data_IF_189095891862
#
_entry.id   IF_189095891862
#
_cell.length_a   1.000
_cell.length_b   1.000
_cell.length_c   1.000
_cell.angle_alpha   90.00
_cell.angle_beta   90.00
_cell.angle_gamma   90.00
#
_symmetry.space_group_name_H-M   'P 1'
#
loop_
_entity.id
_entity.type
_entity.pdbx_description
1 polymer ?
#
# COMPACT_ATOMS: atom_id res chain seq x y z
N UNK A 1 8.20 -24.77 -6.09
CA UNK A 1 6.96 -23.55 -5.45
C UNK A 1 7.46 -22.99 -4.32
N UNK A 2 6.81 -21.17 -5.07
CA UNK A 2 7.36 -20.05 -3.90
C UNK A 2 6.19 -20.69 -2.86
N UNK A 3 6.50 -20.39 -1.21
CA UNK A 3 5.65 -20.16 -0.35
C UNK A 3 4.43 -18.72 -0.75
N UNK A 4 3.75 -19.02 -0.01
CA UNK A 4 2.78 -17.57 0.17
C UNK A 4 3.30 -16.45 0.82
N UNK A 5 3.82 -15.30 0.39
CA UNK A 5 4.02 -13.80 0.85
C UNK A 5 3.37 -12.92 1.04
N UNK A 6 1.83 -12.94 0.91
CA UNK A 6 0.74 -12.57 1.37
C UNK A 6 -0.33 -12.83 2.32
N UNK A 7 -0.86 -12.01 2.71
CA UNK A 7 -1.95 -12.67 4.00
C UNK A 7 -3.34 -12.87 3.01
N UNK A 8 -3.92 -14.06 3.41
CA UNK A 8 -4.76 -15.07 3.11
C UNK A 8 -6.33 -13.69 2.71
N UNK A 9 -6.55 -13.29 1.79
CA UNK A 9 -7.85 -12.79 1.66
C UNK A 9 -8.89 -13.46 0.53
N UNK A 10 -10.04 -12.77 0.41
CA UNK A 10 -11.01 -13.28 -0.83
C UNK A 10 -10.32 -13.55 -1.96
N UNK A 11 -9.33 -13.40 -2.35
CA UNK A 11 -8.89 -12.88 -3.82
C UNK A 11 -7.55 -14.09 -3.72
N UNK A 12 -6.69 -13.54 -2.52
CA UNK A 12 -5.82 -14.59 -2.49
C UNK A 12 -5.37 -15.64 -1.82
N UNK A 13 -5.63 -16.48 -2.44
CA UNK A 13 -5.81 -18.19 -2.12
C UNK A 13 -4.57 -18.70 -1.83
N UNK A 14 -4.76 -19.48 -0.62
CA UNK A 14 -3.66 -20.47 -0.44
C UNK A 14 -3.72 -21.91 -0.04
N UNK A 15 -2.75 -22.64 -0.53
CA UNK A 15 -2.83 -24.52 -1.27
C UNK A 15 -2.68 -24.72 0.17
N UNK A 16 -2.68 -26.59 -0.03
CA UNK A 16 -2.89 -27.16 0.96
C UNK A 16 -0.78 -27.33 0.92
N UNK A 17 0.06 -27.04 0.61
CA UNK A 17 1.42 -26.89 -0.08
C UNK A 17 2.08 -25.33 -0.02
N UNK A 18 1.36 -24.41 0.75
CA UNK A 18 1.24 -23.23 1.45
C UNK A 18 1.68 -22.61 0.28
N UNK A 19 1.33 -22.66 -0.58
CA UNK A 19 1.86 -21.40 -1.98
C UNK A 19 0.40 -21.04 -1.86
N UNK A 20 1.00 -19.30 -2.83
CA UNK A 20 -0.47 -18.97 -2.45
C UNK A 20 -0.44 -18.26 -3.73
N UNK A 21 -1.69 -17.98 -4.13
CA UNK A 21 -2.17 -17.94 -5.72
C UNK A 21 -3.31 -16.97 -5.74
N UNK A 22 -3.49 -15.60 -6.99
CA UNK A 22 -4.75 -15.20 -7.31
C UNK A 22 -5.54 -16.23 -7.94
N UNK A 23 -4.88 -16.74 -9.14
CA UNK A 23 -6.24 -17.32 -10.22
C UNK A 23 -5.92 -19.04 -10.25
N UNK A 24 -5.25 -19.47 -8.83
CA UNK A 24 -5.01 -21.04 -9.18
C UNK A 24 -6.05 -21.67 -7.82
N UNK A 25 -6.28 -22.84 -8.16
CA UNK A 25 -6.96 -23.80 -6.87
C UNK A 25 -6.31 -23.36 -5.19
N UNK A 26 -6.96 -23.57 -4.52
CA UNK A 26 -6.91 -23.04 -2.66
C UNK A 26 -7.87 -22.25 -2.03
N UNK A 27 -7.69 -22.55 -0.89
CA UNK A 27 -8.40 -22.01 0.08
C UNK A 27 -8.85 -20.55 0.54
N UNK A 28 -9.51 -19.88 0.32
CA UNK A 28 -9.61 -18.32 -0.37
C UNK A 28 -9.61 -18.10 1.36
N UNK A 29 -8.88 -16.61 1.68
CA UNK A 29 -8.78 -16.05 3.38
C UNK A 29 -10.27 -15.18 3.17
N UNK A 30 -10.50 -15.12 4.22
CA UNK A 30 -11.93 -14.80 5.14
C UNK A 30 -12.00 -13.14 4.86
N UNK A 31 -12.60 -12.09 4.52
CA UNK A 31 -12.73 -10.66 3.98
C UNK A 31 -12.81 -10.22 5.80
N UNK A 32 -11.97 -8.99 5.45
CA UNK A 32 -12.11 -8.31 7.10
C UNK A 32 -13.61 -7.37 6.70
N UNK A 33 -13.74 -7.32 8.42
CA UNK A 33 -14.84 -7.77 9.37
C UNK A 33 -14.40 -5.35 9.34
N UNK A 34 -13.85 -5.09 10.01
CA UNK A 34 -12.79 -3.59 9.84
C UNK A 34 -11.46 -3.87 9.98
N UNK A 35 -11.42 -2.15 9.59
CA UNK A 35 -9.21 -2.14 9.25
C UNK A 35 -9.41 -0.70 10.14
N UNK A 36 -8.46 -0.34 10.60
CA UNK A 36 -8.03 0.15 11.15
C UNK A 36 -6.31 0.92 10.50
N UNK A 37 -6.21 1.44 9.47
CA UNK A 37 -5.03 2.40 9.08
C UNK A 37 -4.59 3.32 9.63
N UNK A 38 -3.21 3.18 10.67
CA UNK A 38 -2.67 4.94 11.11
C UNK A 38 -1.39 4.94 10.78
N UNK A 39 -1.43 5.95 10.44
CA UNK A 39 -0.24 7.19 10.02
C UNK A 39 0.78 7.37 11.27
N UNK A 40 1.50 6.44 11.23
CA UNK A 40 2.96 6.78 12.59
C UNK A 40 3.81 7.50 12.40
N UNK A 41 4.06 8.67 12.66
CA UNK A 41 4.80 9.75 12.15
C UNK A 41 5.57 10.10 13.92
N UNK A 42 6.68 9.79 14.32
CA UNK A 42 7.50 10.10 15.28
C UNK A 42 8.04 11.58 15.56
N UNK A 43 7.66 12.33 16.08
CA UNK A 43 7.59 13.31 16.33
C UNK A 43 8.13 14.45 18.05
N UNK A 44 9.48 14.92 18.35
CA UNK A 44 9.82 15.84 19.22
C UNK A 44 9.19 17.00 19.28
N UNK A 45 8.12 17.18 20.03
CA UNK A 45 7.29 18.68 20.48
C UNK A 45 7.47 19.13 21.70
N UNK A 46 8.39 19.95 21.60
CA UNK A 46 8.54 20.92 22.68
C UNK A 46 7.96 22.35 22.73
N UNK A 47 7.24 22.74 24.03
CA UNK A 47 6.40 24.40 23.70
C UNK A 47 7.61 24.82 25.31
N UNK A 48 7.88 26.57 24.69
CA UNK A 48 8.57 27.68 25.01
C UNK A 48 6.98 27.97 25.64
N UNK A 49 7.97 28.47 27.17
CA UNK A 49 7.07 29.37 28.52
C UNK A 49 6.06 30.35 27.46
N UNK A 50 6.41 30.72 26.37
CA UNK A 50 5.61 31.60 25.62
C UNK A 50 4.78 30.86 25.05
N UNK A 51 4.50 29.72 24.85
CA UNK A 51 3.67 28.32 24.34
C UNK A 51 4.18 28.19 22.43
N UNK A 52 5.08 28.96 22.03
CA UNK A 52 5.77 28.51 20.97
C UNK A 52 5.93 27.15 20.60
N UNK A 53 4.98 26.62 19.44
CA UNK A 53 5.80 24.55 19.66
C UNK A 53 7.04 25.25 18.54
N UNK A 54 8.06 24.31 18.91
CA UNK A 54 8.99 23.64 17.95
C UNK A 54 8.79 21.47 17.83
N UNK A 55 8.93 21.46 16.77
CA UNK A 55 8.64 20.46 16.75
C UNK A 55 9.81 19.80 15.54
N UNK A 56 10.41 18.67 15.37
CA UNK A 56 10.95 18.05 14.39
C UNK A 56 10.75 16.29 14.55
N UNK A 57 10.57 15.53 13.35
CA UNK A 57 10.68 14.27 13.02
C UNK A 57 11.79 13.83 13.42
N UNK A 58 11.46 12.73 14.34
CA UNK A 58 12.69 11.85 14.75
C UNK A 58 13.04 10.43 14.07
N UNK A 59 12.27 9.68 13.48
CA UNK A 59 12.09 8.77 12.67
C UNK A 59 11.23 9.07 11.94
N UNK A 60 11.29 7.91 10.88
CA UNK A 60 10.54 7.93 9.42
C UNK A 60 8.85 7.48 10.07
N UNK A 61 7.66 7.61 9.38
CA UNK A 61 7.02 7.25 9.59
C UNK A 61 6.66 5.62 8.84
N UNK A 62 5.78 5.05 9.47
CA UNK A 62 5.24 4.03 8.93
C UNK A 62 3.70 3.78 9.12
N UNK A 63 3.13 2.52 8.39
CA UNK A 63 1.48 2.59 8.58
C UNK A 63 1.57 1.38 9.76
N UNK A 64 0.67 1.43 10.76
CA UNK A 64 -0.01 0.84 11.46
C UNK A 64 -1.60 0.28 11.22
N UNK A 65 -1.67 -1.23 10.98
CA UNK A 65 -2.68 -2.20 10.59
C UNK A 65 -3.49 -2.84 11.44
N UNK A 66 -4.43 -2.18 12.34
CA UNK A 66 -5.24 -3.39 12.75
C UNK A 66 -6.21 -4.01 12.14
N UNK A 67 -6.61 -5.31 12.44
CA UNK A 67 -7.77 -5.93 10.96
C UNK A 67 -8.49 -6.52 12.41
N UNK A 68 -9.62 -6.71 12.04
CA UNK A 68 -10.54 -7.50 12.82
C UNK A 68 -11.43 -9.06 12.07
N UNK A 69 -11.57 -10.07 11.92
CA UNK A 69 -12.55 -10.85 11.25
C UNK A 69 -13.79 -10.65 11.68
N UNK A 70 -14.50 -11.18 10.88
CA UNK A 70 -15.86 -11.94 11.37
C UNK A 70 -15.83 -12.99 11.91
N UNK A 71 -16.91 -13.49 13.18
CA UNK A 71 -16.66 -14.84 13.62
C UNK A 71 -16.58 -15.68 12.54
N UNK A 72 -16.02 -16.48 12.16
CA UNK A 72 -15.35 -17.47 10.75
C UNK A 72 -15.34 -18.87 11.54
N UNK A 73 -15.90 -19.91 10.43
CA UNK A 73 -15.82 -21.36 10.40
C UNK A 73 -14.45 -21.90 11.08
N UNK A 74 -14.10 -22.63 11.39
CA UNK A 74 -12.46 -23.29 11.18
C UNK A 74 -12.44 -23.77 9.39
N UNK A 75 -13.02 -24.06 8.46
CA UNK A 75 -12.06 -23.62 7.29
C UNK A 75 -11.90 -22.61 6.48
N UNK A 76 -12.52 -21.12 7.30
CA UNK A 76 -11.98 -20.05 6.41
C UNK A 76 -11.57 -19.69 7.69
N UNK A 77 -10.15 -20.19 8.99
CA UNK A 77 -9.56 -19.65 9.98
C UNK A 77 -8.26 -20.40 9.66
N UNK A 78 -8.34 -21.76 9.02
CA UNK A 78 -7.18 -22.50 8.93
C UNK A 78 -6.12 -21.65 8.05
N UNK A 79 -6.63 -21.37 6.97
CA UNK A 79 -5.66 -20.46 5.65
C UNK A 79 -4.50 -19.60 6.15
N UNK A 80 -5.46 -18.86 7.57
CA UNK A 80 -5.09 -17.24 7.93
C UNK A 80 -4.03 -17.64 8.70
N UNK A 81 -4.49 -18.30 9.86
CA UNK A 81 -3.37 -19.25 10.71
C UNK A 81 -2.79 -19.79 10.70
N UNK A 82 -2.68 -21.00 9.82
CA UNK A 82 -1.41 -21.60 9.21
C UNK A 82 -0.48 -20.87 8.55
N UNK A 83 -0.69 -19.78 7.61
CA UNK A 83 0.22 -18.98 7.18
C UNK A 83 0.78 -18.03 8.19
N UNK A 84 0.12 -17.48 9.36
CA UNK A 84 0.72 -16.69 10.27
C UNK A 84 1.93 -17.36 11.07
N UNK A 85 1.53 -18.21 11.61
CA UNK A 85 2.29 -19.51 12.00
C UNK A 85 3.92 -19.43 11.08
N UNK A 86 3.07 -19.93 9.67
CA UNK A 86 4.68 -19.84 9.07
C UNK A 86 5.34 -18.34 8.85
N UNK A 87 4.61 -17.47 9.62
CA UNK A 87 5.59 -15.96 9.25
C UNK A 87 6.36 -15.97 10.68
N UNK A 88 6.32 -17.24 11.93
CA UNK A 88 6.54 -16.48 12.98
C UNK A 88 6.72 -15.28 13.72
N UNK A 89 5.90 -14.57 13.81
CA UNK A 89 5.40 -13.52 13.69
C UNK A 89 6.43 -12.45 13.51
N UNK A 90 7.31 -11.92 14.35
CA UNK A 90 8.49 -10.34 14.22
C UNK A 90 9.14 -11.09 12.90
N UNK A 91 9.19 -12.21 12.90
CA UNK A 91 10.73 -12.71 12.19
C UNK A 91 10.77 -12.38 10.31
N UNK A 92 9.95 -12.80 10.10
CA UNK A 92 9.59 -12.65 8.69
C UNK A 92 8.55 -11.87 7.72
N UNK A 93 8.35 -11.26 7.20
CA UNK A 93 7.31 -9.86 7.15
C UNK A 93 6.62 -10.20 5.78
N UNK A 94 5.60 -10.09 5.87
CA UNK A 94 4.64 -10.52 4.77
C UNK A 94 3.43 -9.39 4.52
N UNK A 95 3.21 -9.49 2.94
CA UNK A 95 2.10 -8.32 2.25
C UNK A 95 1.09 -8.27 2.84
N UNK A 96 0.15 -7.27 2.82
CA UNK A 96 -1.23 -7.54 3.07
C UNK A 96 -1.81 -6.41 1.89
N UNK A 97 -3.28 -6.59 1.32
CA UNK A 97 -3.85 -5.89 0.45
C UNK A 97 -5.05 -5.46 1.32
N UNK A 98 -4.77 -4.16 1.42
CA UNK A 98 -6.22 -3.60 2.16
C UNK A 98 -7.33 -3.34 0.73
N UNK A 99 -8.39 -4.09 1.24
CA UNK A 99 -9.78 -4.19 0.71
C UNK A 99 -10.05 -2.90 -0.31
N UNK A 100 -9.73 -1.64 0.64
CA UNK A 100 -10.48 -0.15 0.19
C UNK A 100 -9.58 0.29 -0.54
N UNK A 101 -8.42 -0.10 -0.59
CA UNK A 101 -6.93 0.43 -1.93
C UNK A 101 -6.81 -0.55 -2.63
N UNK A 102 -7.99 -1.66 -3.03
CA UNK A 102 -7.70 -2.75 -3.89
C UNK A 102 -7.95 -1.84 -5.54
N UNK A 103 -8.86 -0.91 -5.70
CA UNK A 103 -9.00 -0.38 -6.46
C UNK A 103 -9.15 0.94 -6.68
N UNK A 104 -8.82 1.97 -7.16
CA UNK A 104 -8.92 3.51 -7.80
C UNK A 104 -10.09 4.10 -7.38
N UNK A 105 -10.43 5.44 -7.01
CA UNK A 105 -11.46 5.84 -6.59
C UNK A 105 -12.20 6.39 -7.79
N UNK A 106 -11.36 7.37 -9.24
CA UNK A 106 -11.77 7.36 -10.14
C UNK A 106 -11.60 6.57 -11.06
N UNK A 107 -12.88 6.67 -11.71
CA UNK A 107 -13.12 5.33 -13.01
C UNK A 107 -12.56 5.69 -14.22
N UNK A 108 -12.48 6.81 -14.58
CA UNK A 108 -11.69 6.96 -15.78
C UNK A 108 -10.23 7.14 -15.40
N UNK A 109 -9.79 7.02 -14.22
CA UNK A 109 -8.30 6.59 -13.95
C UNK A 109 -7.95 5.07 -14.16
N UNK A 110 -8.93 4.06 -13.48
CA UNK A 110 -9.19 2.76 -13.51
C UNK A 110 -9.29 2.36 -14.70
N UNK A 111 -9.76 2.78 -15.89
CA UNK A 111 -9.51 2.51 -16.84
C UNK A 111 -8.34 2.45 -18.06
N UNK A 112 -7.50 3.91 -17.28
CA UNK A 112 -5.80 3.61 -18.09
C UNK A 112 -5.14 3.04 -17.31
N UNK A 113 -5.41 2.68 -16.01
CA UNK A 113 -4.82 1.49 -15.42
C UNK A 113 -4.87 0.37 -16.02
N UNK A 114 -6.20 0.00 -16.10
CA UNK A 114 -6.33 -1.32 -16.94
C UNK A 114 -5.82 -1.86 -18.34
N UNK A 115 -5.71 -0.21 -18.93
CA UNK A 115 -4.95 -0.65 -20.48
C UNK A 115 -3.35 -0.23 -20.28
N UNK A 116 -2.85 0.30 -19.22
CA UNK A 116 -1.39 0.54 -19.12
C UNK A 116 -0.17 -0.88 -19.64
N UNK A 117 0.75 -0.32 -20.25
CA UNK A 117 1.64 -1.66 -20.61
C UNK A 117 2.81 -1.09 -19.91
N UNK A 118 3.73 -1.65 -18.69
CA UNK A 118 2.86 -2.42 -17.99
C UNK A 118 1.64 -2.36 -17.08
N UNK A 119 0.82 -3.23 -16.72
CA UNK A 119 -0.62 -3.01 -16.16
C UNK A 119 -0.22 -2.45 -14.75
N UNK A 120 -1.32 -1.61 -14.61
CA UNK A 120 -0.80 -0.48 -13.27
C UNK A 120 0.28 0.25 -12.59
N UNK A 121 1.22 0.30 -13.63
CA UNK A 121 2.29 0.61 -13.64
C UNK A 121 2.79 1.93 -14.46
N UNK A 122 3.66 2.75 -13.40
CA UNK A 122 4.28 4.24 -14.39
C UNK A 122 5.40 4.71 -14.30
N UNK A 123 6.46 4.79 -15.28
CA UNK A 123 7.71 5.20 -15.20
C UNK A 123 7.56 6.64 -14.23
N UNK A 124 8.65 6.90 -13.48
CA UNK A 124 9.07 8.13 -13.10
C UNK A 124 9.73 9.12 -13.71
N UNK A 125 9.37 9.89 -14.54
CA UNK A 125 10.40 11.04 -15.13
C UNK A 125 11.70 10.82 -15.04
N UNK A 126 12.01 11.40 -13.92
CA UNK A 126 13.70 11.39 -13.49
C UNK A 126 13.83 10.95 -12.28
N UNK A 127 14.97 10.82 -12.04
CA UNK A 127 15.23 10.46 -10.75
C UNK A 127 15.17 10.73 -9.28
N UNK A 128 14.31 10.52 -8.20
CA UNK A 128 14.01 10.67 -7.45
C UNK A 128 14.97 11.13 -5.90
N UNK A 129 15.25 11.72 -5.24
CA UNK A 129 16.13 11.62 -4.29
C UNK A 129 15.22 11.31 -2.61
N UNK A 130 16.20 10.47 -2.38
CA UNK A 130 14.80 10.13 -0.60
C UNK A 130 15.09 11.36 -0.12
N UNK A 131 13.85 11.38 0.44
CA UNK A 131 13.46 12.66 1.16
C UNK A 131 12.40 13.31 0.38
N UNK A 132 12.36 13.74 -0.80
CA UNK A 132 11.43 14.14 -1.78
C UNK A 132 10.20 13.64 -0.99
N UNK A 133 9.08 14.84 -1.57
CA UNK A 133 7.84 14.79 -0.94
C UNK A 133 7.01 14.51 -2.60
N UNK A 134 7.60 14.72 -3.34
CA UNK A 134 7.03 14.55 -5.01
C UNK A 134 7.35 13.77 -5.74
N UNK A 135 6.63 13.28 -6.70
CA UNK A 135 7.27 12.88 -7.64
C UNK A 135 6.19 13.03 -9.24
N UNK A 136 6.72 12.94 -10.19
CA UNK A 136 6.89 13.62 -11.90
C UNK A 136 6.49 12.14 -12.04
N UNK A 137 5.78 11.52 -13.15
CA UNK A 137 5.46 10.25 -13.53
C UNK A 137 4.69 10.42 -14.90
N UNK A 138 5.35 9.68 -16.39
CA UNK A 138 4.37 9.45 -17.50
C UNK A 138 3.65 8.84 -17.97
N UNK A 139 2.62 9.05 -17.88
CA UNK A 139 0.95 8.07 -18.52
C UNK A 139 1.40 7.80 -19.99
N UNK A 140 1.33 6.57 -20.08
CA UNK A 140 1.55 5.68 -21.10
C UNK A 140 1.05 4.68 -21.61
N UNK A 141 -0.43 4.97 -21.84
CA UNK A 141 -1.99 3.85 -22.48
C UNK A 141 -1.01 2.98 -23.41
N UNK A 142 -1.46 1.52 -23.35
CA UNK A 142 -0.93 0.88 -24.33
C UNK A 142 -1.68 1.17 -26.03
N UNK A 143 -2.83 1.99 -25.94
CA UNK A 143 -3.11 2.62 -27.41
C UNK A 143 -3.53 3.98 -27.19
N UNK A 144 -3.05 4.98 -27.89
CA UNK A 144 -3.22 6.29 -28.18
C UNK A 144 -2.53 7.03 -27.76
N UNK A 145 -3.05 8.05 -27.73
CA UNK A 145 -2.39 9.41 -26.35
C UNK A 145 -3.12 9.67 -25.57
N UNK A 146 -2.54 9.79 -24.08
CA UNK A 146 -2.98 10.44 -23.19
C UNK A 146 -3.15 11.75 -22.69
N UNK A 147 -3.99 12.33 -21.95
CA UNK A 147 -4.25 13.90 -21.62
C UNK A 147 -4.81 14.02 -20.70
N UNK A 148 -4.03 14.10 -19.31
CA UNK A 148 -4.61 14.30 -17.98
C UNK A 148 -5.29 15.67 -17.59
N UNK A 149 -6.62 15.03 -17.22
CA UNK A 149 -7.97 15.51 -16.78
C UNK A 149 -8.28 15.19 -15.45
N UNK A 150 -8.94 16.16 -15.02
CA UNK A 150 -9.90 15.80 -13.54
C UNK A 150 -10.44 14.22 -13.45
N UNK A 151 -10.82 13.59 -14.54
CA UNK A 151 -11.79 12.55 -14.78
C UNK A 151 -10.57 11.48 -15.12
N UNK A 152 -9.12 11.56 -15.25
CA UNK A 152 -8.38 10.56 -15.30
C UNK A 152 -7.37 10.60 -15.13
N UNK A 153 -7.32 11.13 -13.64
CA UNK A 153 -6.30 11.11 -13.09
C UNK A 153 -6.29 10.58 -11.82
N UNK A 154 -5.26 10.05 -10.76
CA UNK A 154 -5.67 9.51 -9.42
C UNK A 154 -5.67 10.89 -8.20
N UNK A 155 -6.36 10.15 -7.53
CA UNK A 155 -6.92 11.37 -6.52
C UNK A 155 -6.35 11.22 -5.19
N UNK A 156 -6.35 12.57 -4.29
CA UNK A 156 -5.67 12.66 -3.20
C UNK A 156 -6.08 11.83 -2.28
N UNK A 157 -5.73 11.29 -1.13
CA UNK A 157 -6.15 9.58 -0.34
C UNK A 157 -5.94 8.43 -0.43
N UNK A 158 -5.73 8.11 -1.59
CA UNK A 158 -5.14 6.61 -2.78
C UNK A 158 -3.36 6.64 -1.91
N UNK A 159 -3.33 5.25 -1.89
CA UNK A 159 -2.27 4.52 -1.91
C UNK A 159 -1.61 3.87 -2.83
N UNK A 160 -0.54 4.15 -3.04
CA UNK A 160 0.63 3.63 -4.21
C UNK A 160 1.67 2.92 -3.72
N UNK A 161 2.32 2.30 -4.48
CA UNK A 161 3.61 1.81 -4.38
C UNK A 161 4.48 1.16 -4.95
N UNK A 162 5.79 0.95 -5.61
CA UNK A 162 6.89 0.94 -6.14
C UNK A 162 7.19 -0.53 -6.33
N UNK A 163 6.92 -0.53 -7.52
CA UNK A 163 8.26 -1.82 -8.20
C UNK A 163 9.21 -1.44 -8.77
N UNK A 164 10.08 -0.49 -8.60
CA UNK A 164 11.45 -0.07 -8.75
C UNK A 164 12.02 -1.58 -9.16
N UNK A 165 13.40 -1.54 -9.83
CA UNK A 165 14.54 -2.26 -10.09
C UNK A 165 15.27 -2.95 -9.17
N UNK A 166 15.17 -1.50 -7.96
CA UNK A 166 15.78 -1.64 -6.34
C UNK A 166 14.52 -2.29 -5.46
N UNK A 167 14.72 -3.75 -5.46
CA UNK A 167 13.44 -4.73 -5.08
C UNK A 167 13.24 -4.88 -3.51
N UNK A 168 13.94 -3.72 -2.59
CA UNK A 168 13.63 -3.74 -1.42
C UNK A 168 12.89 -2.20 -0.93
N UNK A 169 12.51 -2.02 -2.05
CA UNK A 169 11.80 -0.39 -1.90
C UNK A 169 10.24 -0.41 -1.33
N UNK A 170 9.95 -1.21 -0.24
CA UNK A 170 8.76 -1.92 -0.66
C UNK A 170 7.94 -1.03 0.51
N UNK A 171 8.41 0.40 0.76
CA UNK A 171 7.45 1.40 1.41
C UNK A 171 5.50 1.76 0.83
N UNK A 172 4.72 1.82 1.18
CA UNK A 172 3.48 2.49 0.87
C UNK A 172 3.55 3.47 1.01
N UNK A 173 2.47 4.54 -0.15
CA UNK A 173 2.86 6.46 0.36
C UNK A 173 0.96 6.45 -0.01
N UNK A 174 0.67 7.38 0.58
CA UNK A 174 -0.30 8.11 0.27
C UNK A 174 -0.76 9.46 -0.37
N UNK A 175 -1.21 9.68 -1.47
CA UNK A 175 -1.08 10.75 -2.23
C UNK A 175 -1.87 12.03 -1.67
N UNK A 176 -1.14 13.31 -1.11
CA UNK A 176 -1.60 14.35 -0.84
C UNK A 176 -2.51 15.23 -1.97
N UNK A 177 -1.58 15.50 -2.73
CA UNK A 177 -2.45 16.30 -3.89
C UNK A 177 -1.93 15.96 -4.99
N UNK A 178 -2.25 16.20 -6.76
CA UNK A 178 -1.90 16.05 -7.86
C UNK A 178 -2.37 17.27 -8.60
N UNK A 179 -1.22 17.58 -9.36
CA UNK A 179 -1.19 18.49 -10.15
C UNK A 179 -0.67 17.71 -11.77
N UNK A 180 -1.47 18.56 -12.56
CA UNK A 180 -1.52 18.11 -14.10
C UNK A 180 -1.51 19.66 -15.16
N UNK A 181 -0.60 19.45 -16.50
CA UNK A 181 -0.94 20.20 -17.23
C UNK A 181 -2.21 21.24 -17.03
N UNK A 182 -1.92 22.42 -17.13
CA UNK A 182 -2.82 24.00 -16.55
C UNK A 182 -3.48 23.65 -15.30
N UNK A 183 -3.20 22.72 -14.32
CA UNK A 183 -3.54 22.83 -12.86
C UNK A 183 -2.39 22.68 -11.69
N UNK A 184 -1.56 23.39 -11.81
CA UNK A 184 -0.27 23.53 -11.07
C UNK A 184 -0.55 24.53 -9.79
N UNK A 185 0.75 23.85 -8.78
CA UNK A 185 1.26 25.68 -8.01
C UNK A 185 1.90 26.48 -8.25
N UNK A 186 1.56 27.63 -8.22
CA UNK A 186 2.50 28.56 -8.14
C UNK A 186 3.22 28.51 -8.41
N UNK A 187 4.51 28.93 -9.31
CA UNK A 187 6.09 28.85 -9.36
C UNK A 187 6.70 27.32 -9.34
N UNK A 188 5.21 26.38 -10.20
CA UNK A 188 5.55 24.83 -10.11
C UNK A 188 6.37 24.94 -11.37
N UNK A 189 7.43 23.80 -11.73
CA UNK A 189 7.83 23.32 -13.01
C UNK A 189 6.29 23.20 -14.04
N UNK A 190 6.47 22.96 -15.56
CA UNK A 190 5.64 23.03 -16.30
C UNK A 190 5.39 21.26 -16.38
N UNK A 191 4.34 20.65 -16.61
CA UNK A 191 4.18 19.23 -17.15
C UNK A 191 3.60 19.37 -18.60
N UNK A 192 4.05 18.18 -19.52
CA UNK A 192 3.81 17.71 -20.01
C UNK A 192 2.07 17.13 -19.95
N UNK A 193 1.53 17.20 -21.19
CA UNK A 193 -0.22 17.10 -21.69
C UNK A 193 -0.65 15.40 -20.72
N UNK A 194 0.72 14.66 -21.10
CA UNK A 194 0.75 12.95 -20.09
C UNK A 194 0.88 13.08 -19.01
N UNK A 195 1.81 13.47 -17.88
CA UNK A 195 2.60 13.90 -16.83
C UNK A 195 1.75 14.19 -15.49
N UNK A 196 1.66 13.31 -15.12
CA UNK A 196 1.25 14.07 -13.89
C UNK A 196 2.39 14.25 -12.61
N UNK A 197 2.05 15.57 -11.43
CA UNK A 197 2.66 15.07 -10.52
C UNK A 197 2.10 14.67 -9.16
N UNK A 198 2.36 14.25 -8.12
CA UNK A 198 1.69 13.62 -6.47
C UNK A 198 2.46 14.34 -5.89
N UNK A 199 2.09 15.18 -5.15
CA UNK A 199 2.72 15.37 -3.85
C UNK A 199 2.28 14.12 -2.42
N UNK A 200 3.18 13.60 -2.01
CA UNK A 200 3.22 12.37 -1.21
C UNK A 200 3.21 12.69 0.34
N UNK A 201 2.52 12.20 1.02
CA UNK A 201 3.06 11.60 2.49
C UNK A 201 3.10 10.14 2.99
N UNK A 202 4.04 9.38 3.38
CA UNK A 202 5.41 10.35 3.76
C UNK A 202 6.39 10.75 2.87
N UNK A 203 7.66 11.34 2.94
CA UNK A 203 8.40 11.32 1.75
C UNK A 203 9.16 10.23 1.85
N UNK A 204 9.61 10.20 0.10
CA UNK A 204 10.60 8.41 -0.19
C UNK A 204 11.50 8.47 0.87
N UNK A 205 11.47 7.00 1.25
CA UNK A 205 11.80 6.33 2.40
C UNK A 205 13.37 5.74 1.77
N UNK A 206 13.35 5.72 0.36
CA UNK A 206 15.01 5.71 -0.35
C UNK A 206 14.77 6.34 -1.55
N UNK A 207 16.16 6.36 -2.48
CA UNK A 207 15.92 7.06 -3.71
C UNK A 207 14.81 6.55 -4.60
N UNK A 208 14.80 6.84 -5.88
CA UNK A 208 14.42 5.82 -6.75
C UNK A 208 14.75 6.39 -8.38
N UNK A 209 15.49 5.00 -8.86
CA UNK A 209 16.07 5.69 -10.07
C UNK A 209 14.85 6.27 -11.44
N UNK A 210 15.39 6.39 -12.36
CA UNK A 210 15.06 6.91 -13.96
C UNK A 210 14.22 5.60 -14.32
N UNK A 211 12.42 5.92 -14.72
CA UNK A 211 12.19 4.44 -15.12
C UNK A 211 11.67 3.30 -13.59
N UNK A 212 12.04 4.15 -12.51
CA UNK A 212 11.23 3.12 -11.46
C UNK A 212 9.75 3.51 -11.60
N UNK A 213 9.26 2.27 -11.44
CA UNK A 213 7.70 2.25 -11.40
C UNK A 213 7.13 2.52 -10.48
N UNK A 214 5.63 3.44 -10.48
CA UNK A 214 4.83 3.47 -9.31
C UNK A 214 3.32 2.53 -9.97
N UNK A 215 2.80 1.74 -8.98
CA UNK A 215 2.09 0.87 -8.79
C UNK A 215 0.70 1.42 -7.95
N UNK A 216 -0.52 1.36 -8.96
CA UNK A 216 -1.48 2.48 -8.20
C UNK A 216 -2.75 1.83 -7.97
N UNK A 217 -2.78 0.02 -8.39
CA UNK A 217 -3.75 -0.80 -8.25
C UNK A 217 -3.25 -2.14 -7.63
N UNK A 218 -3.65 -2.11 -6.34
CA UNK A 218 -3.87 -3.65 -4.76
C UNK A 218 -2.20 -2.77 -4.78
N UNK A 219 -2.17 -1.58 -4.15
CA UNK A 219 -1.19 -1.49 -3.30
C UNK A 219 -1.15 -2.66 -2.27
N UNK A 220 0.05 -3.35 -2.19
CA UNK A 220 0.57 -4.53 -1.31
C UNK A 220 1.58 -3.50 -0.11
N UNK A 221 1.03 -3.67 1.26
CA UNK A 221 1.55 -2.78 2.28
C UNK A 221 2.63 -4.41 3.03
N UNK A 222 4.20 -4.11 3.12
CA UNK A 222 4.51 -5.01 3.72
C UNK A 222 4.82 -4.76 5.33
N UNK A 223 4.58 -5.82 5.65
CA UNK A 223 4.27 -5.62 7.02
C UNK A 223 4.77 -6.76 8.26
N UNK A 224 4.58 -6.81 9.50
CA UNK A 224 5.25 -7.64 10.34
C UNK A 224 4.26 -7.90 11.99
N UNK A 225 3.92 -8.59 12.37
CA UNK A 225 3.45 -9.27 13.88
C UNK A 225 4.23 -8.29 14.74
N UNK A 226 3.98 -7.72 15.35
CA UNK A 226 5.11 -7.30 16.58
C UNK A 226 5.46 -7.87 17.81
N UNK A 227 4.54 -9.21 17.40
CA UNK A 227 4.37 -9.82 18.48
C UNK A 227 4.52 -11.45 18.15
N UNK A 228 5.39 -11.97 19.17
CA UNK A 228 5.49 -13.60 18.63
C UNK A 228 4.41 -14.35 19.27
N UNK A 229 3.18 -13.47 19.53
CA UNK A 229 2.04 -13.97 20.29
C UNK A 229 0.82 -14.02 19.13
N UNK A 230 0.87 -15.65 18.98
CA UNK A 230 -0.70 -15.22 18.09
C UNK A 230 -1.83 -16.10 18.95
N UNK A 231 -3.27 -15.26 19.22
CA UNK A 231 -4.16 -15.85 20.15
C UNK A 231 -5.55 -15.65 19.07
N UNK A 232 -5.82 -16.56 19.38
CA UNK A 232 -7.85 -16.89 18.43
C UNK A 232 -8.57 -17.24 20.13
N UNK A 233 -9.63 -17.56 20.11
CA UNK A 233 -10.73 -17.53 20.54
C UNK A 233 -12.09 -18.08 19.86
N UNK A 234 -12.63 -18.81 20.67
CA UNK A 234 -14.28 -19.28 20.33
C UNK A 234 -15.49 -18.74 20.80
N UNK A 235 -16.52 -17.89 20.27
CA UNK A 235 -17.68 -17.52 20.70
C UNK A 235 -18.18 -18.69 21.14
N UNK A 236 -19.31 -18.10 21.66
CA UNK A 236 -20.67 -19.54 22.10
C UNK A 236 -21.09 -20.05 20.92
N UNK A 237 -21.01 -19.94 19.67
CA UNK A 237 -21.02 -20.64 18.37
C UNK A 237 -20.47 -21.66 17.96
N UNK A 238 -19.31 -21.67 18.69
CA UNK A 238 -17.77 -22.33 18.13
C UNK A 238 -17.43 -21.85 17.06
N UNK A 239 -17.87 -20.54 16.45
CA UNK A 239 -17.13 -19.78 15.31
C UNK A 239 -16.07 -19.11 16.28
N UNK A 240 -14.43 -18.85 15.42
CA UNK A 240 -12.98 -18.54 15.55
C UNK A 240 -13.04 -16.40 15.67
N UNK A 241 -12.90 -16.24 16.41
CA UNK A 241 -13.03 -14.50 16.52
C UNK A 241 -11.22 -14.25 17.00
N UNK A 242 -11.06 -13.88 16.04
CA UNK A 242 -9.58 -13.29 15.67
C UNK A 242 -9.08 -12.00 15.21
N UNK A 243 -8.26 -11.67 15.48
CA UNK A 243 -8.13 -10.32 15.27
C UNK A 243 -6.29 -9.63 15.14
N UNK A 244 -5.31 -9.05 14.38
CA UNK A 244 -4.20 -8.69 13.40
C UNK A 244 -4.07 -7.18 14.38
N UNK A 245 -2.65 -7.42 14.71
CA UNK A 245 -2.01 -6.13 14.80
C UNK A 245 -0.50 -6.30 13.90
N UNK A 246 -1.25 -5.47 13.31
CA UNK A 246 0.35 -5.34 11.81
C UNK A 246 1.07 -4.00 11.88
N UNK A 247 2.71 -3.72 11.15
CA UNK A 247 3.45 -2.83 11.38
C UNK A 247 3.90 -3.20 10.63
N UNK A 248 3.78 -2.07 9.50
CA UNK A 248 4.74 -1.75 8.14
C UNK A 248 6.36 -2.10 8.43
N UNK A 249 7.11 -3.28 7.45
CA UNK A 249 8.41 -3.52 7.14
C UNK A 249 9.25 -3.04 6.36
N UNK A 250 10.53 -2.32 6.30
CA UNK A 250 11.42 -1.60 5.43
C UNK A 250 12.46 -2.04 5.17
#
# INVERSE_FOLDING_TARGET
MALANRLPDPYYKIDTSGAGSETGSGDAGPGFASIKLTSDQKMAVTRTNSQRVIARGIAGQKWNVDINYHPMTREEFDPVYTFLLQQRGPLTPFFVALPQYRTVKNTGWQAILDNSNPTYTFPVTTAIAAGATQVTFTVTPSSGSYTATSANIPKPGELFTLTDTNSNHTKAYMITMVERNGDLQSGSAALNANQIRLTINPPFAKAISTNGLLTFKQPLIKVIAPTAVQTYSLNTDNLYKFSLKLEEYL
#
